data_IF_471868702523
#
_entry.id   IF_471868702523
#
_cell.length_a   1.000
_cell.length_b   1.000
_cell.length_c   1.000
_cell.angle_alpha   90.00
_cell.angle_beta   90.00
_cell.angle_gamma   90.00
#
_symmetry.space_group_name_H-M   'P 1'
#
loop_
_entity.id
_entity.type
_entity.pdbx_description
1 polymer ?
#
# COMPACT_ATOMS: atom_id res chain seq x y z
N UNK A 1 -0.51 -4.36 25.22
CA UNK A 1 -0.96 -6.06 24.96
C UNK A 1 -0.87 -5.73 23.33
N UNK A 2 0.00 -5.90 22.71
CA UNK A 2 -0.45 -5.61 21.08
C UNK A 2 -1.34 -7.47 20.55
N UNK A 3 -2.22 -7.07 20.37
CA UNK A 3 -2.94 -8.08 19.95
C UNK A 3 -2.20 -8.91 19.10
N UNK A 4 -2.06 -9.96 18.81
CA UNK A 4 -1.71 -10.89 17.91
C UNK A 4 -1.52 -10.24 16.70
N UNK A 5 -0.57 -10.52 15.83
CA UNK A 5 -1.02 -10.15 14.65
C UNK A 5 -2.33 -11.35 13.70
N UNK A 6 -2.41 -11.93 14.17
CA UNK A 6 -3.53 -12.51 13.25
C UNK A 6 -4.37 -12.04 13.64
N UNK A 7 -4.78 -11.57 14.90
CA UNK A 7 -6.20 -10.71 15.71
C UNK A 7 -6.46 -9.93 15.02
N UNK A 8 -5.33 -9.02 14.57
CA UNK A 8 -5.14 -7.84 13.68
C UNK A 8 -6.32 -8.16 12.49
N UNK A 9 -4.91 -9.00 11.75
CA UNK A 9 -5.80 -9.41 10.57
C UNK A 9 -6.94 -9.94 10.58
N UNK A 10 -7.66 -10.67 11.12
CA UNK A 10 -8.78 -10.41 11.45
C UNK A 10 -9.51 -10.19 11.61
N UNK A 11 -9.79 -8.96 12.31
CA UNK A 11 -10.45 -7.92 12.67
C UNK A 11 -10.47 -7.19 11.04
N UNK A 12 -9.81 -6.98 10.26
CA UNK A 12 -9.62 -6.17 9.57
C UNK A 12 -10.54 -6.96 8.29
N UNK A 13 -10.32 -8.23 8.38
CA UNK A 13 -11.78 -8.99 7.54
C UNK A 13 -12.86 -8.85 7.69
N UNK A 14 -13.13 -8.48 9.03
CA UNK A 14 -14.80 -8.56 9.34
C UNK A 14 -14.92 -7.54 8.80
N UNK A 15 -14.67 -6.03 9.10
CA UNK A 15 -15.51 -4.65 8.66
C UNK A 15 -15.66 -4.37 7.28
N UNK A 16 -15.99 -5.86 6.88
CA UNK A 16 -16.97 -5.74 5.35
C UNK A 16 -15.88 -5.24 4.17
N UNK A 17 -14.61 -5.19 4.33
CA UNK A 17 -13.72 -4.38 3.41
C UNK A 17 -13.58 -5.30 2.53
N UNK A 18 -13.56 -6.87 3.05
CA UNK A 18 -12.73 -7.68 2.36
C UNK A 18 -13.52 -8.41 1.41
N UNK A 19 -14.80 -8.31 1.16
CA UNK A 19 -15.48 -8.92 -0.08
C UNK A 19 -15.06 -9.67 -1.36
N UNK A 20 -14.02 -8.88 -1.50
CA UNK A 20 -13.58 -8.86 -3.22
C UNK A 20 -12.29 -9.10 -2.93
N UNK A 21 -11.44 -9.87 -2.09
CA UNK A 21 -10.41 -11.06 -2.10
C UNK A 21 -11.18 -12.73 -1.05
N UNK A 22 -11.69 -13.52 -2.03
CA UNK A 22 -11.74 -14.57 -2.13
C UNK A 22 -10.97 -15.82 -1.08
N UNK A 23 -10.40 -15.12 0.18
CA UNK A 23 -9.47 -15.93 0.86
C UNK A 23 -10.25 -15.62 2.20
N UNK A 24 -9.79 -16.98 3.20
CA UNK A 24 -9.73 -17.45 4.41
C UNK A 24 -9.27 -16.97 5.43
N UNK A 25 -8.08 -16.72 5.18
CA UNK A 25 -7.52 -15.73 5.91
C UNK A 25 -6.29 -14.33 5.27
N UNK A 26 -6.31 -13.53 5.85
CA UNK A 26 -5.35 -12.26 5.67
C UNK A 26 -3.60 -12.87 6.22
N UNK A 27 -2.82 -13.04 5.34
CA UNK A 27 -1.34 -12.78 5.71
C UNK A 27 -0.51 -11.20 5.83
N UNK A 28 0.10 -11.14 6.35
CA UNK A 28 0.63 -10.09 6.48
C UNK A 28 1.33 -9.73 4.99
N UNK A 29 2.07 -10.20 4.67
CA UNK A 29 2.43 -10.34 3.48
C UNK A 29 2.53 -11.26 2.35
N UNK A 30 0.91 -11.85 2.81
CA UNK A 30 0.16 -12.83 1.55
C UNK A 30 0.31 -12.45 0.28
N UNK A 31 0.28 -13.20 -0.69
CA UNK A 31 0.42 -13.18 -2.12
C UNK A 31 -1.53 -13.54 -2.55
N UNK A 32 -1.98 -11.75 -3.21
CA UNK A 32 -2.89 -12.60 -3.51
C UNK A 32 -3.39 -12.56 -5.07
N UNK A 33 -4.51 -12.00 -5.42
CA UNK A 33 -4.39 -11.93 -6.89
C UNK A 33 -3.54 -10.95 -7.78
N UNK A 34 -3.34 -11.24 -8.75
CA UNK A 34 -1.89 -10.64 -9.71
C UNK A 34 -0.41 -10.25 -8.54
N UNK A 35 -0.21 -11.01 -7.53
CA UNK A 35 0.79 -10.79 -6.51
C UNK A 35 0.94 -9.90 -5.69
N UNK A 36 -0.55 -9.35 -5.10
CA UNK A 36 -0.79 -8.05 -4.54
C UNK A 36 -0.74 -8.30 -2.85
N UNK A 37 -0.40 -7.64 -2.24
CA UNK A 37 -0.40 -7.81 -0.95
C UNK A 37 -1.66 -7.21 -0.05
N UNK A 38 -1.94 -7.53 0.77
CA UNK A 38 -3.22 -6.72 1.60
C UNK A 38 -3.12 -5.28 1.70
N UNK A 39 -1.58 -4.56 1.96
CA UNK A 39 -1.38 -2.93 1.84
C UNK A 39 -1.49 -2.94 0.60
N UNK A 40 -1.22 -3.54 -1.06
CA UNK A 40 -1.51 -2.81 -2.05
C UNK A 40 -3.18 -2.29 -1.98
N UNK A 41 -3.79 -3.45 -2.13
CA UNK A 41 -5.59 -3.68 -1.76
C UNK A 41 -6.21 -2.33 -1.28
N UNK A 42 -5.30 -1.76 -0.06
CA UNK A 42 -5.74 -0.97 0.86
C UNK A 42 -4.80 0.55 0.21
N UNK A 43 -3.93 0.38 -0.27
CA UNK A 43 -3.65 1.56 -0.45
C UNK A 43 -4.16 2.06 -1.83
N UNK A 44 -4.36 1.50 -2.74
CA UNK A 44 -5.81 1.30 -3.90
C UNK A 44 -6.66 1.94 -3.23
N UNK A 45 -7.24 1.20 -2.26
CA UNK A 45 -8.86 1.93 -2.11
C UNK A 45 -8.34 3.55 -1.58
N UNK A 46 -7.19 3.86 -0.53
CA UNK A 46 -6.85 4.86 0.24
C UNK A 46 -7.80 4.96 1.81
N UNK A 47 -7.54 3.37 2.30
CA UNK A 47 -8.16 2.96 3.67
C UNK A 47 -6.56 3.52 4.57
N UNK A 48 -6.80 4.58 5.18
CA UNK A 48 -5.62 4.89 5.98
C UNK A 48 -5.42 4.09 7.31
N UNK A 49 -6.67 3.71 7.50
CA UNK A 49 -6.30 3.06 9.03
C UNK A 49 -6.06 1.44 8.94
N UNK A 50 -6.80 1.30 7.57
CA UNK A 50 -6.13 -0.48 7.45
C UNK A 50 -4.53 -0.45 7.01
N UNK A 51 -4.13 0.14 6.16
CA UNK A 51 -2.42 0.54 5.96
C UNK A 51 -1.64 0.90 7.31
N UNK A 52 -2.38 1.19 8.04
CA UNK A 52 -1.64 1.59 9.28
C UNK A 52 -1.70 0.85 10.05
N UNK A 53 -2.20 -0.18 10.64
CA UNK A 53 -2.73 -1.26 10.91
C UNK A 53 -2.02 -2.40 10.33
N UNK A 54 -1.73 -2.41 9.47
CA UNK A 54 -0.74 -3.59 8.72
C UNK A 54 0.17 -2.81 8.65
N UNK A 55 1.08 -2.01 8.74
CA UNK A 55 2.32 -1.76 8.97
C UNK A 55 2.83 -1.77 9.94
N UNK A 56 2.01 -1.05 10.82
CA UNK A 56 2.37 -1.40 12.31
C UNK A 56 2.35 -2.97 12.76
N UNK A 57 1.48 -3.70 12.28
CA UNK A 57 1.85 -5.48 12.42
C UNK A 57 3.23 -5.89 11.88
N UNK A 58 3.96 -4.71 11.31
CA UNK A 58 5.15 -5.26 10.19
C UNK A 58 5.04 -5.60 8.49
N UNK A 59 3.73 -5.15 8.27
CA UNK A 59 3.57 -5.20 6.68
C UNK A 59 4.88 -4.73 5.98
N UNK A 60 5.66 -5.21 5.19
CA UNK A 60 6.57 -5.07 4.19
C UNK A 60 5.69 -4.06 2.94
N UNK A 61 6.30 -2.97 3.51
CA UNK A 61 5.57 -1.79 2.73
C UNK A 61 6.35 -1.52 1.37
N UNK A 62 7.68 -1.85 0.87
CA UNK A 62 8.43 -2.18 -0.44
C UNK A 62 7.88 -3.49 -1.26
N UNK A 63 7.21 -3.91 -0.69
CA UNK A 63 7.00 -5.29 -1.75
C UNK A 63 6.40 -5.01 -2.65
N UNK A 64 7.39 -5.69 -4.11
CA UNK A 64 6.18 -5.82 -5.54
C UNK A 64 5.21 -6.32 -5.66
N UNK A 65 4.33 -5.99 -6.20
CA UNK A 65 2.84 -6.79 -6.42
C UNK A 65 3.11 -6.74 -7.96
N UNK A 66 2.21 -6.78 -8.43
CA UNK A 66 2.41 -6.99 -10.28
C UNK A 66 3.44 -6.12 -11.07
N UNK A 67 3.73 -6.20 -12.27
CA UNK A 67 4.54 -5.52 -12.77
C UNK A 67 5.51 -4.48 -11.86
N UNK A 68 5.84 -4.90 -10.77
CA UNK A 68 6.59 -4.23 -9.69
C UNK A 68 6.25 -3.17 -9.20
N UNK A 69 4.77 -2.86 -8.98
CA UNK A 69 3.97 -2.22 -8.48
C UNK A 69 4.19 -2.26 -6.81
N UNK A 70 4.94 -0.85 -6.06
CA UNK A 70 4.18 -1.13 -5.04
C UNK A 70 3.12 -0.43 -4.16
N UNK A 71 2.51 -0.69 -3.06
CA UNK A 71 2.03 -0.22 -2.20
C UNK A 71 1.45 1.41 -2.62
N UNK A 72 3.07 2.44 -2.80
CA UNK A 72 3.07 3.57 -3.09
C UNK A 72 2.66 3.59 -4.49
N UNK A 73 3.04 3.05 -5.45
CA UNK A 73 2.39 3.04 -6.41
C UNK A 73 0.78 3.28 -6.68
N UNK A 74 0.24 2.38 -6.37
CA UNK A 74 -1.01 2.31 -5.93
C UNK A 74 -1.83 3.36 -5.22
N UNK A 75 -0.97 3.90 -4.09
CA UNK A 75 -1.72 5.28 -3.68
C UNK A 75 -1.66 6.33 -4.29
N UNK A 76 -0.32 6.58 -4.87
CA UNK A 76 0.30 7.78 -5.85
C UNK A 76 -0.77 7.40 -7.17
N UNK A 77 -1.11 6.44 -7.78
CA UNK A 77 -1.99 6.49 -8.87
C UNK A 77 -3.39 6.83 -8.87
N UNK A 78 -3.78 6.67 -7.62
CA UNK A 78 -5.32 7.00 -7.29
C UNK A 78 -5.58 8.22 -6.23
N UNK A 79 -4.55 9.10 -6.20
CA UNK A 79 -4.23 10.62 -5.51
C UNK A 79 -4.41 10.20 -4.31
N UNK A 80 -4.07 9.05 -3.67
CA UNK A 80 -4.55 8.87 -1.99
C UNK A 80 -3.64 9.74 -1.21
N UNK A 81 -2.96 11.16 -1.12
CA UNK A 81 -1.84 11.81 -0.41
C UNK A 81 -1.55 11.31 0.93
N UNK A 82 -3.34 11.25 1.86
CA UNK A 82 -2.87 10.53 3.12
C UNK A 82 -2.31 9.18 3.25
N UNK A 83 -2.79 7.93 2.36
CA UNK A 83 -2.10 6.81 2.41
C UNK A 83 -0.26 6.88 1.88
N UNK A 84 -0.28 7.94 1.06
CA UNK A 84 1.18 8.25 0.49
C UNK A 84 2.22 8.97 1.41
N UNK A 85 1.44 9.92 2.55
CA UNK A 85 2.25 10.31 3.58
C UNK A 85 2.85 9.38 4.60
N UNK A 86 2.02 8.38 4.61
CA UNK A 86 2.16 7.16 5.42
C UNK A 86 3.24 6.14 5.62
N UNK A 87 2.68 6.25 4.08
CA UNK A 87 3.31 5.26 3.47
C UNK A 87 4.73 5.40 3.37
N UNK A 88 5.70 6.81 2.99
CA UNK A 88 6.87 7.24 3.28
C UNK A 88 7.55 7.12 4.81
N UNK A 89 6.47 7.73 5.68
CA UNK A 89 6.71 7.78 7.20
C UNK A 89 7.24 6.59 7.67
N UNK A 90 6.52 4.90 7.10
CA UNK A 90 7.17 3.61 7.04
C UNK A 90 8.34 2.68 5.88
N UNK A 91 8.70 4.20 5.14
CA UNK A 91 9.81 3.35 4.55
C UNK A 91 9.59 3.46 3.36
N UNK A 92 8.52 3.52 2.65
CA UNK A 92 8.54 3.49 1.21
C UNK A 92 9.69 4.64 0.78
N UNK A 93 10.24 3.48 -0.38
CA UNK A 93 11.20 3.97 -1.10
C UNK A 93 10.62 4.45 -3.04
N UNK A 94 9.80 5.93 -2.78
CA UNK A 94 9.43 6.36 -3.87
C UNK A 94 10.44 6.34 -5.27
N UNK A 95 11.43 5.55 -5.33
CA UNK A 95 12.22 5.79 -6.43
C UNK A 95 12.45 4.17 -6.83
N UNK A 96 11.49 3.74 -6.90
CA UNK A 96 11.34 1.71 -7.18
C UNK A 96 10.84 1.98 -8.12
N UNK A 97 11.57 1.77 -9.71
CA UNK A 97 11.47 1.43 -10.50
C UNK A 97 10.02 0.25 -10.54
N UNK A 98 8.70 0.21 -11.03
CA UNK A 98 7.77 -0.92 -11.65
C UNK A 98 8.36 -1.03 -13.09
N UNK A 99 8.15 -2.43 -13.73
CA UNK A 99 8.53 -3.05 -14.75
C UNK A 99 7.94 -2.27 -15.93
N UNK A 100 8.40 -2.47 -17.50
CA UNK A 100 7.58 -2.39 -19.11
C UNK A 100 7.24 -0.73 -18.86
N UNK A 101 8.30 0.02 -18.39
CA UNK A 101 7.98 1.76 -18.06
C UNK A 101 7.43 2.26 -17.97
N UNK A 102 6.83 1.25 -16.85
CA UNK A 102 5.87 2.36 -15.76
C UNK A 102 6.48 3.29 -14.76
N UNK A 103 7.73 2.98 -14.08
CA UNK A 103 8.51 4.24 -14.00
C UNK A 103 8.72 4.22 -12.44
N UNK A 104 8.98 5.21 -11.50
CA UNK A 104 9.02 4.94 -10.49
C UNK A 104 7.80 6.04 -9.97
N UNK A 105 7.15 5.53 -8.28
CA UNK A 105 5.93 6.45 -8.05
C UNK A 105 6.04 8.15 -7.76
N UNK A 106 7.43 8.35 -8.01
CA UNK A 106 7.72 10.21 -7.86
C UNK A 106 7.35 10.44 -9.29
N UNK A 107 7.92 9.83 -10.46
CA UNK A 107 7.71 10.02 -11.71
C UNK A 107 5.93 10.14 -12.20
N UNK A 108 5.62 9.12 -11.87
CA UNK A 108 3.77 8.87 -11.64
C UNK A 108 3.05 10.18 -11.38
N UNK A 109 3.66 10.81 -10.06
CA UNK A 109 2.64 11.83 -8.84
C UNK A 109 3.32 13.09 -10.20
N UNK A 110 4.28 13.06 -10.71
CA UNK A 110 3.84 14.35 -11.67
C UNK A 110 2.87 14.40 -13.33
N UNK A 111 2.76 12.87 -13.66
CA UNK A 111 1.81 13.27 -14.31
C UNK A 111 0.14 13.48 -14.42
N UNK A 112 0.17 12.39 -13.10
CA UNK A 112 -1.06 11.84 -12.60
C UNK A 112 -2.03 12.92 -11.40
N UNK A 113 -1.16 13.19 -10.45
CA UNK A 113 -1.53 13.89 -9.16
C UNK A 113 -0.34 14.64 -8.78
N UNK A 114 -0.60 15.93 -9.04
CA UNK A 114 0.17 17.15 -8.80
C UNK A 114 0.63 17.48 -7.13
N UNK A 115 -0.71 17.11 -6.34
CA UNK A 115 -0.81 17.38 -4.84
C UNK A 115 0.01 16.13 -4.07
N UNK A 116 -0.22 15.26 -5.10
CA UNK A 116 1.05 13.90 -4.46
C UNK A 116 2.28 14.48 -4.36
N UNK A 117 2.49 15.13 -5.79
CA UNK A 117 3.94 15.75 -5.80
C UNK A 117 4.81 15.62 -4.45
N UNK A 118 3.65 17.15 -3.63
CA UNK A 118 4.26 18.07 -3.30
C UNK A 118 4.33 17.46 -1.70
N UNK A 119 3.59 15.70 -1.31
CA UNK A 119 3.89 14.94 -0.74
C UNK A 119 5.13 14.50 -0.03
N UNK A 120 5.44 13.98 -1.77
CA UNK A 120 6.75 12.77 -1.77
C UNK A 120 7.74 14.07 -2.16
N UNK A 121 7.58 15.05 -2.39
CA UNK A 121 8.91 16.12 -2.28
C UNK A 121 9.23 16.45 -0.37
N UNK A 122 8.34 16.19 0.15
CA UNK A 122 8.77 16.78 1.73
C UNK A 122 8.48 15.43 2.31
N UNK A 123 9.48 14.32 1.81
CA UNK A 123 10.10 12.81 2.18
C UNK A 123 11.23 12.39 1.97
N UNK A 124 12.07 13.39 0.97
CA UNK A 124 13.39 12.87 0.04
C UNK A 124 14.17 13.69 0.54
#
# INVERSE_FOLDING_TARGET
MNPSVQSILTNLKNDGLFHFIDVDEIELNGRYAFGETALHIFATRGDLEACRTLLEAGAGVNVPGEYGFTALHEAVSQGHAAVVALLLEYGSNPNLEAEHDFGNAFEMAKMIHPEVLEVLRASV
#
